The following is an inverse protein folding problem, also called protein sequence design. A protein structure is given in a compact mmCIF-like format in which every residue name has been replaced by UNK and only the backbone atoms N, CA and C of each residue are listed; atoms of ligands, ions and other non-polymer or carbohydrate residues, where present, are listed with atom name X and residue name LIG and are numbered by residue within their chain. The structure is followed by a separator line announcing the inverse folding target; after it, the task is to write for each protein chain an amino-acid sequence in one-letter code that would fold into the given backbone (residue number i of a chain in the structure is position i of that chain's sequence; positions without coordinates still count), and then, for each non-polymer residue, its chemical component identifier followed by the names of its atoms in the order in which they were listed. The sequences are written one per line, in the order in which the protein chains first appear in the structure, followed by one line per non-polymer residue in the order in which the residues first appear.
data_IF_785513847209
#
_entry.id   IF_785513847209
#
_cell.length_a   1.000
_cell.length_b   1.000
_cell.length_c   1.000
_cell.angle_alpha   90.00
_cell.angle_beta   90.00
_cell.angle_gamma   90.00
#
_symmetry.space_group_name_H-M   'P 1'
#
loop_
_entity.id
_entity.type
_entity.pdbx_description
1 polymer ?
#
# COMPACT_ATOMS: atom_id res chain seq x y z
N UNK A 1 19.92 30.27 11.09
CA UNK A 1 19.72 30.68 9.62
C UNK A 1 18.91 32.17 9.82
N UNK A 2 19.11 33.11 9.40
CA UNK A 2 18.11 34.16 9.32
C UNK A 2 17.04 33.82 8.30
N UNK A 3 15.58 34.74 8.51
CA UNK A 3 15.03 34.51 7.67
C UNK A 3 14.80 34.76 6.12
N UNK A 4 15.80 35.69 6.01
CA UNK A 4 15.90 35.64 4.37
C UNK A 4 17.09 34.44 3.70
N UNK A 5 18.01 33.89 4.42
CA UNK A 5 18.28 33.38 3.84
C UNK A 5 17.65 31.65 3.77
N UNK A 6 16.56 31.47 4.20
CA UNK A 6 15.11 30.54 4.33
C UNK A 6 14.32 30.87 2.84
N UNK A 7 13.96 31.93 2.71
CA UNK A 7 13.49 32.59 1.53
C UNK A 7 13.77 32.01 0.03
N UNK A 8 15.66 32.88 0.58
CA UNK A 8 16.84 32.54 -0.50
C UNK A 8 16.88 31.11 -1.12
N UNK A 9 16.80 30.02 0.04
CA UNK A 9 16.43 28.67 -0.46
C UNK A 9 15.38 28.07 -1.33
N UNK A 10 14.15 29.30 -0.71
CA UNK A 10 12.93 28.55 -1.71
C UNK A 10 13.26 29.17 -3.32
N UNK A 11 13.40 30.21 -3.45
CA UNK A 11 13.62 31.26 -4.96
C UNK A 11 14.76 30.08 -6.05
N UNK A 12 15.69 29.31 -4.99
CA UNK A 12 16.86 28.33 -5.63
C UNK A 12 16.11 27.43 -6.01
N UNK A 13 15.49 26.76 -5.07
CA UNK A 13 14.27 25.33 -5.59
C UNK A 13 13.63 25.60 -6.31
N UNK A 14 12.71 26.72 -6.55
CA UNK A 14 12.33 27.14 -8.04
C UNK A 14 12.87 27.01 -9.04
N UNK A 15 14.19 27.75 -8.99
CA UNK A 15 15.17 27.73 -10.10
C UNK A 15 15.66 26.48 -10.63
N UNK A 16 16.24 25.66 -9.86
CA UNK A 16 16.41 24.31 -10.15
C UNK A 16 14.92 23.20 -11.08
N UNK A 17 13.82 23.52 -10.88
CA UNK A 17 12.66 23.36 -11.02
C UNK A 17 12.19 23.93 -12.09
N UNK A 18 12.25 24.26 -12.34
CA UNK A 18 12.09 25.57 -13.65
C UNK A 18 13.12 24.80 -14.55
N UNK A 19 14.49 24.64 -14.41
CA UNK A 19 15.60 24.25 -15.26
C UNK A 19 15.62 23.25 -14.97
N UNK A 20 15.06 22.49 -14.31
CA UNK A 20 15.20 20.60 -14.58
C UNK A 20 16.36 20.21 -13.93
N UNK A 21 16.89 20.50 -12.91
CA UNK A 21 18.11 19.54 -11.98
C UNK A 21 17.33 19.17 -10.89
N UNK A 22 16.66 18.15 -10.70
CA UNK A 22 15.80 17.77 -10.11
C UNK A 22 16.65 17.32 -8.90
N UNK A 23 17.65 16.07 -9.24
CA UNK A 23 18.41 15.68 -8.45
C UNK A 23 19.26 16.75 -7.54
N UNK A 24 19.92 17.83 -8.20
CA UNK A 24 20.20 19.07 -7.08
C UNK A 24 19.29 19.35 -6.09
N UNK A 25 18.03 19.43 -6.95
CA UNK A 25 16.89 20.16 -6.05
C UNK A 25 16.48 19.37 -5.07
N UNK A 26 16.41 17.96 -4.90
CA UNK A 26 16.28 16.88 -3.77
C UNK A 26 17.55 17.01 -3.10
N UNK A 27 18.86 17.06 -3.30
CA UNK A 27 19.53 17.01 -2.21
C UNK A 27 19.88 18.50 -1.50
N UNK A 28 19.04 19.54 -2.11
CA UNK A 28 19.06 21.02 -1.41
C UNK A 28 17.79 21.10 -0.95
N UNK A 29 16.96 20.35 -0.80
CA UNK A 29 15.84 19.98 -0.08
C UNK A 29 16.34 19.47 0.79
N UNK A 30 17.05 18.14 0.90
CA UNK A 30 17.79 17.64 2.07
C UNK A 30 18.59 18.12 2.65
N UNK A 31 19.48 18.48 2.20
CA UNK A 31 20.59 19.07 3.51
C UNK A 31 20.01 20.18 3.90
N UNK A 32 19.24 21.08 3.35
CA UNK A 32 18.32 22.33 3.96
C UNK A 32 17.86 22.05 4.84
N UNK A 33 16.63 21.07 4.67
CA UNK A 33 15.51 20.66 5.80
C UNK A 33 14.41 21.84 5.28
N UNK A 34 14.58 22.94 4.70
CA UNK A 34 13.34 23.50 4.75
C UNK A 34 12.10 23.51 4.04
N UNK A 35 12.17 22.06 3.33
CA UNK A 35 10.95 22.10 2.85
C UNK A 35 11.14 20.02 2.06
N UNK A 36 9.83 19.55 2.39
CA UNK A 36 9.60 18.45 2.65
C UNK A 36 9.07 18.15 1.02
N UNK A 37 9.72 17.33 0.08
CA UNK A 37 8.94 16.96 -1.45
C UNK A 37 7.92 15.42 -1.16
N UNK A 38 6.83 15.87 -0.84
CA UNK A 38 6.06 14.87 -0.26
C UNK A 38 5.80 14.04 -1.85
N UNK A 39 5.90 13.82 -2.75
CA UNK A 39 5.77 13.50 -4.27
C UNK A 39 7.06 12.94 -4.50
N UNK A 40 8.29 13.91 -4.41
CA UNK A 40 9.81 12.88 -4.41
C UNK A 40 9.60 11.48 -3.54
N UNK A 41 9.26 12.05 -2.58
CA UNK A 41 9.17 10.97 -0.73
C UNK A 41 8.40 9.39 -1.88
N UNK A 42 6.92 10.10 -1.78
CA UNK A 42 6.24 8.83 -2.38
C UNK A 42 6.67 8.10 -4.12
N UNK A 43 7.43 8.62 -4.55
CA UNK A 43 7.92 8.15 -5.91
C UNK A 43 8.73 7.17 -5.55
N UNK A 44 9.72 7.56 -4.30
CA UNK A 44 11.00 6.95 -3.90
C UNK A 44 10.08 5.47 -2.88
N UNK A 45 9.30 5.72 -2.44
CA UNK A 45 8.49 4.81 -1.45
C UNK A 45 8.04 3.90 -2.67
N UNK A 46 7.32 4.25 -3.96
CA UNK A 46 6.53 3.56 -4.78
C UNK A 46 7.86 2.48 -6.04
N UNK A 47 9.07 3.27 -5.97
CA UNK A 47 9.98 2.82 -6.28
C UNK A 47 10.85 1.62 -5.45
N UNK A 48 10.12 1.57 -4.05
CA UNK A 48 11.40 0.57 -3.40
C UNK A 48 12.69 0.82 -3.12
N UNK A 49 13.12 2.26 -3.05
CA UNK A 49 14.74 2.65 -2.82
C UNK A 49 14.55 2.80 -1.80
N UNK A 50 14.63 2.21 -0.77
CA UNK A 50 14.33 2.35 0.90
C UNK A 50 15.72 2.89 1.58
N UNK A 51 16.89 3.18 0.71
CA UNK A 51 17.98 3.28 1.45
C UNK A 51 17.84 5.03 0.83
N UNK A 52 17.56 5.39 -0.27
CA UNK A 52 17.24 6.57 -0.87
C UNK A 52 16.12 7.38 0.14
N UNK A 53 15.32 6.73 0.22
CA UNK A 53 14.22 7.01 1.25
C UNK A 53 14.46 7.43 2.58
N UNK A 54 15.06 6.49 3.32
CA UNK A 54 15.78 6.57 4.68
C UNK A 54 16.95 8.03 4.44
N UNK A 55 17.62 8.18 3.52
CA UNK A 55 18.57 9.45 3.28
C UNK A 55 17.90 10.57 3.38
N UNK A 56 16.95 10.48 1.91
CA UNK A 56 16.31 11.87 2.08
C UNK A 56 15.37 12.26 3.61
N UNK A 57 14.88 10.96 3.91
CA UNK A 57 13.99 11.70 5.73
C UNK A 57 15.10 11.74 6.22
N UNK A 58 16.21 11.57 6.71
CA UNK A 58 17.21 12.07 7.54
C UNK A 58 17.40 13.33 7.66
N UNK A 59 17.39 14.37 6.46
CA UNK A 59 17.52 15.87 6.18
C UNK A 59 16.45 16.39 7.18
N UNK A 60 15.51 15.72 7.21
CA UNK A 60 14.53 16.31 7.87
C UNK A 60 13.66 15.97 9.37
N UNK A 61 14.58 14.79 9.76
CA UNK A 61 14.41 14.06 11.62
C UNK A 61 15.20 13.06 11.11
N UNK A 62 15.77 12.18 12.65
CA UNK A 62 16.43 11.58 12.99
C UNK A 62 15.33 10.42 13.94
N UNK A 63 16.06 8.87 13.91
CA UNK A 63 15.08 8.36 14.36
C UNK A 63 14.33 8.55 15.88
N UNK A 64 15.19 9.14 16.66
CA UNK A 64 14.75 9.30 18.34
C UNK A 64 14.64 10.69 18.13
N UNK A 65 13.92 11.53 17.19
CA UNK A 65 13.83 13.03 18.11
C UNK A 65 12.34 13.17 18.16
N UNK A 66 11.37 12.11 18.07
CA UNK A 66 9.88 11.85 18.48
C UNK A 66 9.43 10.35 18.13
N UNK A 67 8.22 10.39 18.51
CA UNK A 67 7.48 9.20 18.59
C UNK A 67 6.59 8.52 16.71
N UNK A 68 6.31 10.23 16.40
CA UNK A 68 6.31 10.02 14.88
C UNK A 68 7.44 9.91 13.92
N UNK A 69 8.13 10.26 13.88
CA UNK A 69 10.02 9.91 13.34
C UNK A 69 10.29 8.39 13.68
N UNK A 70 10.13 8.36 14.56
CA UNK A 70 10.38 6.80 15.34
C UNK A 70 9.18 5.49 14.60
N UNK A 71 8.09 6.15 14.34
CA UNK A 71 6.93 5.25 14.03
C UNK A 71 7.82 5.15 12.06
N UNK A 72 8.13 6.07 11.33
CA UNK A 72 7.71 6.03 9.97
C UNK A 72 9.25 5.68 10.02
N UNK A 73 10.49 5.69 10.23
CA UNK A 73 11.79 4.69 10.33
C UNK A 73 11.03 3.34 10.57
N UNK A 74 10.11 2.72 11.34
CA UNK A 74 9.82 1.58 11.65
C UNK A 74 9.25 1.19 10.82
N UNK A 75 8.46 2.03 10.42
CA UNK A 75 7.19 1.28 9.05
C UNK A 75 8.07 1.00 7.79
N UNK A 76 9.23 2.07 7.38
CA UNK A 76 9.74 2.20 6.18
C UNK A 76 10.82 0.49 6.32
N UNK A 77 11.55 0.34 7.69
CA UNK A 77 12.45 -0.56 7.61
C UNK A 77 11.60 -2.10 7.61
N UNK A 78 10.37 -1.96 8.05
CA UNK A 78 9.52 -3.10 8.49
C UNK A 78 9.22 -3.55 6.37
N UNK A 79 8.78 -2.40 6.07
CA UNK A 79 8.85 -2.96 4.37
C UNK A 79 9.74 -3.31 3.66
N UNK A 80 11.15 -3.09 4.19
CA UNK A 80 12.23 -3.32 3.39
C UNK A 80 12.17 -5.25 3.83
N UNK A 81 12.10 -4.85 5.07
CA UNK A 81 12.43 -6.14 5.79
C UNK A 81 11.34 -7.20 5.02
N UNK A 82 9.94 -7.06 5.04
CA UNK A 82 8.86 -7.78 4.11
C UNK A 82 9.35 -8.25 2.80
N UNK A 83 10.17 -7.27 2.22
CA UNK A 83 10.34 -7.63 0.63
C UNK A 83 11.40 -8.42 0.40
N UNK A 84 12.28 -8.41 1.67
CA UNK A 84 13.23 -9.62 1.21
C UNK A 84 12.92 -10.93 1.89
N UNK A 85 11.79 -10.65 2.73
CA UNK A 85 11.34 -11.64 3.34
C UNK A 85 10.55 -12.57 1.61
N UNK A 86 9.80 -11.90 1.06
CA UNK A 86 8.94 -12.20 -0.01
C UNK A 86 9.28 -12.46 -1.26
N UNK A 87 10.98 -11.89 -1.50
CA UNK A 87 11.55 -12.44 -2.54
C UNK A 87 12.46 -13.48 -1.79
N UNK A 88 12.35 -14.03 -0.94
CA UNK A 88 12.81 -15.52 -0.29
C UNK A 88 14.48 -14.93 -0.66
N UNK A 89 15.10 -13.79 0.11
CA UNK A 89 16.65 -13.11 0.59
C UNK A 89 16.49 -13.55 1.80
N UNK A 90 16.71 -14.42 2.08
CA UNK A 90 16.54 -14.51 3.66
C UNK A 90 18.11 -14.38 4.14
N UNK A 91 18.92 -13.79 3.70
CA UNK A 91 20.53 -13.44 3.86
C UNK A 91 20.25 -11.73 4.39
N UNK A 92 19.74 -11.43 3.31
CA UNK A 92 19.25 -9.55 2.93
C UNK A 92 18.30 -9.30 4.27
N UNK A 93 17.16 -10.57 4.44
CA UNK A 93 16.11 -10.06 5.29
C UNK A 93 16.41 -10.48 7.09
N UNK A 94 17.99 -11.35 6.98
CA UNK A 94 18.33 -11.05 8.52
C UNK A 94 19.53 -9.78 8.69
N UNK A 95 19.89 -9.64 7.88
CA UNK A 95 21.08 -8.07 7.74
C UNK A 95 19.74 -6.82 8.23
N UNK A 96 18.89 -6.64 7.36
CA UNK A 96 17.53 -5.75 8.08
C UNK A 96 17.38 -5.78 9.05
N UNK A 97 16.78 -7.31 9.83
CA UNK A 97 16.16 -7.67 11.02
C UNK A 97 17.48 -6.94 11.89
N UNK A 98 18.59 -7.27 11.75
CA UNK A 98 19.84 -7.14 12.88
C UNK A 98 20.29 -5.71 12.97
N UNK A 99 20.57 -4.96 11.95
CA UNK A 99 21.26 -3.80 11.99
C UNK A 99 19.90 -2.58 11.77
N UNK A 100 18.53 -2.47 11.26
CA UNK A 100 18.18 -1.66 11.26
C UNK A 100 16.61 -1.79 12.23
N UNK A 101 16.24 -2.85 12.18
CA UNK A 101 14.85 -3.56 13.09
C UNK A 101 15.12 -3.80 14.58
N UNK A 102 16.84 -4.00 14.71
CA UNK A 102 16.88 -3.97 15.99
C UNK A 102 17.25 -3.35 17.55
N UNK A 103 16.86 -1.65 16.87
CA UNK A 103 17.04 -0.58 17.87
C UNK A 103 15.47 -0.61 18.26
N UNK A 104 14.62 -0.74 17.67
CA UNK A 104 13.18 -0.76 17.96
C UNK A 104 13.10 -1.53 19.51
N UNK A 105 13.63 -2.86 19.01
CA UNK A 105 13.47 -4.00 20.22
C UNK A 105 13.40 -3.33 21.56
N UNK A 106 14.29 -2.40 22.03
CA UNK A 106 13.95 -2.08 23.61
C UNK A 106 12.52 -1.23 23.70
N UNK A 107 12.19 -1.15 22.17
CA UNK A 107 10.81 -0.20 23.07
C UNK A 107 9.44 -1.28 22.86
N UNK A 108 9.72 -1.96 22.07
CA UNK A 108 8.80 -3.52 22.24
C UNK A 108 9.33 -5.17 21.95
N UNK A 109 9.80 -5.28 22.46
CA UNK A 109 10.51 -6.71 22.34
C UNK A 109 9.20 -7.37 21.78
N UNK A 110 7.96 -7.99 22.34
CA UNK A 110 7.23 -8.92 21.49
C UNK A 110 6.67 -8.38 20.16
N UNK A 111 6.85 -7.47 19.54
CA UNK A 111 6.58 -6.84 18.25
C UNK A 111 8.26 -7.33 17.71
N UNK A 112 9.10 -7.19 18.04
CA UNK A 112 10.93 -7.71 17.82
C UNK A 112 10.23 -9.47 17.59
N UNK A 113 10.24 -9.89 18.39
CA UNK A 113 9.86 -11.17 18.56
C UNK A 113 9.14 -11.71 17.21
N UNK A 114 7.90 -11.13 17.26
CA UNK A 114 6.90 -11.46 16.57
C UNK A 114 7.56 -11.45 14.87
N UNK A 115 8.34 -10.07 14.76
CA UNK A 115 8.90 -9.79 13.25
C UNK A 115 9.88 -10.93 12.99
N UNK A 116 10.80 -11.32 14.02
CA UNK A 116 11.99 -12.48 13.82
C UNK A 116 11.47 -13.47 13.66
N UNK A 117 10.51 -14.09 13.95
CA UNK A 117 9.73 -15.63 13.66
C UNK A 117 9.28 -15.85 12.42
N UNK A 118 8.58 -14.10 11.75
CA UNK A 118 8.75 -14.14 10.13
C UNK A 118 9.42 -14.82 9.42
N UNK A 119 11.27 -14.61 9.76
CA UNK A 119 12.02 -15.47 9.05
C UNK A 119 11.58 -17.01 8.75
N UNK A 120 11.20 -17.71 9.80
CA UNK A 120 10.97 -19.22 10.22
C UNK A 120 9.62 -19.62 9.49
N UNK A 121 8.61 -18.77 9.21
CA UNK A 121 7.74 -19.06 8.14
C UNK A 121 8.24 -18.77 6.80
N UNK A 122 7.90 -20.44 5.86
CA UNK A 122 8.03 -20.61 4.61
C UNK A 122 7.55 -19.79 3.18
N UNK A 123 5.91 -19.23 4.05
CA UNK A 123 4.93 -19.06 3.24
C UNK A 123 4.43 -18.07 3.88
N UNK A 124 4.84 -17.13 4.32
CA UNK A 124 3.97 -15.30 5.00
C UNK A 124 3.00 -14.91 4.21
N UNK A 125 4.14 -15.13 2.84
CA UNK A 125 2.87 -14.22 1.63
C UNK A 125 1.82 -14.65 0.95
N UNK A 126 1.94 -16.39 1.37
CA UNK A 126 0.34 -16.94 0.94
C UNK A 126 -0.77 -16.90 1.85
N UNK A 127 0.07 -16.92 3.26
CA UNK A 127 -0.92 -16.73 4.60
C UNK A 127 -1.67 -15.15 4.46
N UNK A 128 -1.24 -13.89 3.97
CA UNK A 128 -1.74 -12.92 4.01
C UNK A 128 -2.62 -12.84 2.52
N UNK A 129 -2.33 -13.14 2.03
CA UNK A 129 -2.72 -13.69 0.63
C UNK A 129 -4.48 -14.48 1.01
N UNK A 130 -4.45 -15.65 1.54
CA UNK A 130 -5.55 -16.41 2.01
C UNK A 130 -6.65 -15.67 3.17
N UNK A 131 -6.17 -14.99 3.83
CA UNK A 131 -6.78 -13.87 4.90
C UNK A 131 -7.91 -13.79 3.94
N UNK A 132 -7.53 -12.75 3.13
CA UNK A 132 -8.46 -11.96 2.64
C UNK A 132 -9.07 -12.03 1.25
N UNK A 133 -8.93 -13.54 0.74
CA UNK A 133 -10.06 -13.96 -0.44
C UNK A 133 -10.03 -15.45 -0.18
N UNK A 134 -11.88 -15.41 -0.59
CA UNK A 134 -12.84 -16.64 -0.29
C UNK A 134 -12.23 -17.41 -1.68
N UNK A 135 -11.68 -17.20 -2.53
CA UNK A 135 -11.08 -17.89 -3.41
C UNK A 135 -9.40 -17.22 -4.07
N UNK A 136 -8.45 -18.21 -4.21
CA UNK A 136 -6.94 -17.21 -4.59
C UNK A 136 -6.94 -17.84 -6.09
N UNK A 137 -6.73 -17.52 -6.97
CA UNK A 137 -5.69 -17.93 -7.95
C UNK A 137 -4.26 -18.51 -7.74
N UNK A 138 -3.64 -18.68 -8.53
CA UNK A 138 -2.39 -18.84 -8.04
C UNK A 138 -1.14 -17.69 -8.30
N UNK A 139 -1.57 -16.72 -9.46
CA UNK A 139 -1.32 -15.94 -9.42
C UNK A 139 -1.26 -14.26 -9.60
N UNK A 140 -1.32 -13.56 -8.27
CA UNK A 140 -2.22 -12.33 -8.87
C UNK A 140 -0.32 -11.42 -8.63
N UNK A 141 -0.65 -10.63 -9.47
CA UNK A 141 0.35 -9.44 -9.68
C UNK A 141 -0.41 -8.41 -9.11
N UNK A 142 0.67 -8.04 -7.91
CA UNK A 142 0.45 -6.78 -6.51
C UNK A 142 1.23 -5.60 -7.22
N UNK A 143 0.67 -4.65 -7.56
CA UNK A 143 1.27 -3.55 -7.97
C UNK A 143 1.43 -2.22 -7.06
N UNK A 144 0.61 -2.16 -6.42
CA UNK A 144 0.98 -1.41 -5.04
C UNK A 144 0.30 -1.42 -3.47
N UNK A 145 1.03 -0.45 -2.95
CA UNK A 145 0.69 -0.46 -1.45
C UNK A 145 -0.32 0.26 -0.34
N UNK A 146 -0.88 1.74 -1.89
CA UNK A 146 -1.63 2.37 -1.40
C UNK A 146 -3.28 2.32 -2.46
N UNK A 147 -3.74 0.71 -2.78
CA UNK A 147 -4.52 0.89 -3.52
C UNK A 147 -4.46 -0.73 -3.55
N UNK A 148 -5.97 -0.58 -3.39
CA UNK A 148 -6.36 -2.41 -3.00
C UNK A 148 -6.52 -2.64 -4.43
N UNK A 149 -5.98 -3.55 -5.06
CA UNK A 149 -5.88 -4.64 -6.42
C UNK A 149 -7.35 -4.50 -6.21
N UNK A 150 -7.83 -4.00 -7.32
CA UNK A 150 -9.08 -4.40 -8.00
C UNK A 150 -9.01 -5.71 -9.20
N UNK A 151 -9.31 -7.22 -8.67
CA UNK A 151 -9.62 -7.94 -10.01
C UNK A 151 -10.65 -7.55 -11.15
N UNK A 152 -10.21 -6.79 -12.25
CA UNK A 152 -11.30 -7.06 -13.25
C UNK A 152 -12.09 -7.98 -13.30
N UNK A 153 -13.17 -7.70 -12.98
CA UNK A 153 -14.60 -8.29 -13.03
C UNK A 153 -14.26 -9.39 -14.54
N UNK A 154 -14.98 -10.40 -14.74
CA UNK A 154 -14.23 -11.03 -15.83
C UNK A 154 -15.42 -10.54 -16.83
N UNK A 155 -14.42 -9.98 -18.12
CA UNK A 155 -15.77 -9.66 -19.24
C UNK A 155 -16.01 -11.06 -19.88
N UNK A 156 -17.02 -11.63 -19.13
CA UNK A 156 -18.22 -12.21 -19.80
C UNK A 156 -17.55 -11.71 -21.46
N UNK A 157 -17.62 -12.43 -21.66
CA UNK A 157 -17.09 -12.29 -23.64
C UNK A 157 -18.73 -12.53 -24.07
N UNK A 158 -18.06 -11.48 -24.94
CA UNK A 158 -19.31 -11.63 -26.05
C UNK A 158 -19.98 -12.38 -26.61
N UNK A 159 -21.41 -12.36 -25.88
CA UNK A 159 -22.56 -13.66 -26.19
C UNK A 159 -22.83 -13.81 -27.55
N UNK A 160 -22.25 -15.01 -27.99
CA UNK A 160 -22.29 -15.07 -29.79
C UNK A 160 -23.95 -15.06 -29.59
N UNK A 161 -24.42 -14.43 -30.62
CA UNK A 161 -26.04 -14.49 -31.06
C UNK A 161 -25.97 -15.87 -31.65
N UNK A 162 -27.27 -16.25 -30.99
CA UNK A 162 -27.97 -18.10 -31.35
C UNK A 162 -28.23 -17.74 -32.92
N UNK A 163 -28.04 -18.73 -33.56
CA UNK A 163 -28.44 -19.62 -35.10
C UNK A 163 -29.97 -19.44 -34.96
N UNK A 164 -30.66 -18.55 -36.07
CA UNK A 164 -31.77 -18.19 -36.79
C UNK A 164 -32.28 -19.50 -37.33
N UNK A 165 -33.67 -19.77 -36.93
CA UNK A 165 -34.61 -20.84 -37.71
C UNK A 165 -35.76 -20.44 -37.81
N UNK A 166 -36.33 -19.97 -38.90
CA UNK A 166 -37.94 -19.87 -38.85
C UNK A 166 -39.23 -20.36 -38.69
N UNK A 167 -40.09 -19.78 -39.19
CA UNK A 167 -41.68 -19.50 -38.42
C UNK A 167 -42.54 -20.25 -38.38
N UNK A 168 -43.07 -21.46 -37.36
CA UNK A 168 -44.48 -22.37 -37.26
C UNK A 168 -45.11 -21.88 -35.66
N UNK A 169 -46.19 -20.84 -35.95
CA UNK A 169 -47.56 -21.04 -35.44
C UNK A 169 -47.84 -21.69 -34.30
N UNK A 170 -48.33 -20.32 -33.05
CA UNK A 170 -48.91 -21.92 -31.91
C UNK A 170 -49.50 -20.49 -30.99
N UNK A 171 -50.68 -20.02 -30.40
CA UNK A 171 -51.59 -19.24 -30.35
C UNK A 171 -51.19 -18.81 -28.45
N UNK A 172 -52.29 -17.58 -28.18
CA UNK A 172 -51.51 -16.88 -27.53
C UNK A 172 -52.58 -17.75 -25.68
N UNK A 173 -52.27 -17.77 -24.88
CA UNK A 173 -53.53 -17.38 -23.77
C UNK A 173 -52.75 -15.92 -22.45
N UNK A 174 -53.76 -15.05 -22.13
CA UNK A 174 -53.80 -13.98 -21.67
C UNK A 174 -53.98 -14.12 -19.80
N UNK A 175 -53.33 -13.07 -19.29
CA UNK A 175 -53.42 -11.84 -18.23
C UNK A 175 -53.34 -12.64 -16.69
N UNK A 176 -52.70 -12.57 -15.85
CA UNK A 176 -52.64 -12.82 -14.53
C UNK A 176 -52.52 -11.22 -13.38
N UNK A 177 -53.27 -10.61 -13.14
CA UNK A 177 -53.09 -9.50 -12.12
C UNK A 177 -52.01 -9.38 -11.75
N UNK A 178 -50.93 -8.36 -11.54
CA UNK A 178 -50.41 -7.83 -10.19
C UNK A 178 -51.09 -7.10 -9.13
N UNK A 179 -50.58 -7.38 -8.19
CA UNK A 179 -50.75 -6.86 -6.49
C UNK A 179 -50.05 -5.75 -6.14
N UNK A 180 -50.00 -4.69 -5.20
CA UNK A 180 -49.27 -3.42 -5.26
C UNK A 180 -48.92 -2.91 -3.96
N UNK A 181 -47.71 -2.62 -3.91
CA UNK A 181 -47.07 -1.78 -2.96
C UNK A 181 -46.64 -2.45 -2.12
N UNK A 182 -45.34 -2.81 -1.16
CA UNK A 182 -45.28 -2.25 0.32
C UNK A 182 -43.72 -1.69 0.49
N UNK A 183 -43.40 -0.22 1.55
CA UNK A 183 -42.55 0.58 1.27
C UNK A 183 -41.82 -0.67 2.29
N UNK A 184 -40.22 -0.17 2.37
CA UNK A 184 -39.12 -0.70 3.49
C UNK A 184 -38.13 0.75 3.86
N UNK A 185 -38.20 0.56 4.71
CA UNK A 185 -37.03 1.35 5.62
C UNK A 185 -36.97 1.00 6.89
N UNK A 186 -36.01 1.39 7.49
CA UNK A 186 -34.42 1.03 7.47
C UNK A 186 -34.25 -0.60 7.95
N UNK A 187 -32.66 -0.97 7.83
CA UNK A 187 -32.21 -1.98 8.68
C UNK A 187 -31.28 -1.42 9.68
N UNK A 188 -31.61 -1.98 10.98
CA UNK A 188 -30.97 -1.78 12.21
C UNK A 188 -29.71 -2.21 12.59
N UNK A 189 -28.47 -1.58 12.62
CA UNK A 189 -27.25 -2.59 13.04
C UNK A 189 -27.42 -3.31 14.52
N UNK A 190 -27.40 -5.10 14.36
CA UNK A 190 -27.91 -5.33 16.05
C UNK A 190 -26.17 -6.13 15.96
N UNK A 191 -25.39 -5.61 17.14
CA UNK A 191 -24.19 -6.42 17.98
C UNK A 191 -24.53 -7.60 18.12
N UNK A 192 -23.58 -8.83 17.47
CA UNK A 192 -23.72 -10.27 18.47
C UNK A 192 -22.65 -11.01 18.06
N UNK A 193 -21.28 -11.58 18.02
CA UNK A 193 -21.43 -12.77 18.75
C UNK A 193 -19.73 -12.71 19.46
N UNK A 194 -20.08 -12.86 20.85
CA UNK A 194 -19.11 -13.47 21.60
C UNK A 194 -19.70 -14.56 21.97
N UNK A 195 -18.35 -15.78 22.04
CA UNK A 195 -18.52 -17.26 22.75
C UNK A 195 -18.25 -18.50 21.51
N UNK A 196 -17.23 -18.89 21.25
CA UNK A 196 -16.80 -19.38 22.21
C UNK A 196 -14.95 -20.03 22.21
#
# INVERSE_FOLDING_TARGET
MSSLSRELVFLILQFLDEEKFKETMHKLEQESGFYFNMKHFEDLVQGGEWDEVERYLSGFTKLEDNRYSMKIFFEIRKQKYLEALDRHDRAKAVEILVKDLKVFASFNEELFKEITQLLTLENFSLNWQHQLYKNPRPNPDIRTLFTDHSCAAPTNGARAPPPTNGPLVGSIPKSARFPPMGAHAPHQWGSSCCKR
#
